data_IF_328738361415
#
_entry.id   IF_328738361415
#
_cell.length_a   1.000
_cell.length_b   1.000
_cell.length_c   1.000
_cell.angle_alpha   90.00
_cell.angle_beta   90.00
_cell.angle_gamma   90.00
#
_symmetry.space_group_name_H-M   'P 1'
#
loop_
_entity.id
_entity.type
_entity.pdbx_description
1 polymer ?
#
# COMPACT_ATOMS: atom_id res chain seq x y z
N UNK A 1 43.17 -24.14 -21.51
CA UNK A 1 42.74 -23.15 -20.43
C UNK A 1 41.85 -23.33 -20.48
N UNK A 2 40.46 -22.71 -21.69
CA UNK A 2 38.96 -22.32 -21.57
C UNK A 2 38.52 -23.92 -21.44
N UNK A 3 38.88 -25.12 -21.53
CA UNK A 3 37.83 -26.10 -21.59
C UNK A 3 37.88 -26.16 -19.34
N UNK A 4 39.29 -26.12 -18.85
CA UNK A 4 39.10 -25.94 -17.53
C UNK A 4 38.09 -25.07 -16.90
N UNK A 5 38.64 -23.73 -17.27
CA UNK A 5 37.28 -22.56 -17.13
C UNK A 5 36.42 -23.19 -17.11
N UNK A 6 36.03 -23.84 -18.35
CA UNK A 6 34.39 -24.19 -18.43
C UNK A 6 33.88 -24.82 -17.49
N UNK A 7 34.48 -26.42 -16.81
CA UNK A 7 34.41 -27.36 -15.78
C UNK A 7 33.99 -26.45 -14.64
N UNK A 8 34.68 -25.47 -14.34
CA UNK A 8 34.28 -24.79 -12.92
C UNK A 8 33.23 -23.74 -12.83
N UNK A 9 33.02 -23.09 -14.33
CA UNK A 9 31.92 -22.76 -14.38
C UNK A 9 30.65 -23.07 -14.81
N UNK A 10 30.39 -24.10 -14.84
CA UNK A 10 28.63 -24.72 -15.55
C UNK A 10 28.55 -24.60 -14.02
N UNK A 11 29.26 -25.51 -12.96
CA UNK A 11 29.14 -25.88 -11.85
C UNK A 11 28.48 -24.96 -11.18
N UNK A 12 29.44 -23.77 -10.92
CA UNK A 12 29.16 -22.80 -10.09
C UNK A 12 28.18 -21.53 -10.25
N UNK A 13 27.96 -21.96 -11.69
CA UNK A 13 26.30 -21.02 -12.45
C UNK A 13 25.39 -22.09 -11.77
N UNK A 14 25.25 -23.18 -12.31
CA UNK A 14 24.17 -24.15 -11.46
C UNK A 14 23.57 -23.95 -9.95
N UNK A 15 24.95 -24.13 -9.53
CA UNK A 15 24.78 -23.41 -7.61
C UNK A 15 24.09 -22.45 -7.79
N UNK A 16 24.55 -21.30 -8.25
CA UNK A 16 23.55 -19.76 -8.02
C UNK A 16 22.48 -20.26 -8.31
N UNK A 17 21.90 -20.38 -9.39
CA UNK A 17 20.54 -20.58 -10.18
C UNK A 17 20.04 -21.66 -9.06
N UNK A 18 20.19 -22.56 -8.33
CA UNK A 18 19.79 -23.25 -7.51
C UNK A 18 19.40 -22.76 -6.26
N UNK A 19 20.29 -21.60 -5.56
CA UNK A 19 20.34 -21.27 -4.38
C UNK A 19 18.98 -19.74 -4.76
N UNK A 20 19.34 -19.39 -5.95
CA UNK A 20 18.36 -18.61 -6.43
C UNK A 20 16.75 -18.98 -6.32
N UNK A 21 16.68 -20.31 -7.02
CA UNK A 21 15.93 -20.61 -6.98
C UNK A 21 14.89 -21.31 -5.33
N UNK A 22 16.01 -21.43 -4.34
CA UNK A 22 15.52 -21.79 -3.53
C UNK A 22 15.17 -20.62 -2.43
N UNK A 23 15.71 -19.63 -2.45
CA UNK A 23 15.09 -17.93 -2.52
C UNK A 23 14.13 -17.71 -2.83
N UNK A 24 14.07 -17.73 -4.08
CA UNK A 24 12.67 -17.41 -4.47
C UNK A 24 11.45 -18.62 -4.24
N UNK A 25 11.77 -19.51 -4.34
CA UNK A 25 10.48 -20.52 -3.58
C UNK A 25 10.47 -20.16 -2.16
N UNK A 26 11.56 -19.47 -1.32
CA UNK A 26 11.49 -19.02 -0.07
C UNK A 26 10.53 -17.75 0.69
N UNK A 27 10.76 -16.81 -0.09
CA UNK A 27 10.03 -15.51 -0.22
C UNK A 27 8.65 -15.62 -1.07
N UNK A 28 8.22 -16.53 -1.83
CA UNK A 28 6.72 -16.98 -2.49
C UNK A 28 5.74 -17.41 -1.64
N UNK A 29 6.76 -18.52 -0.66
CA UNK A 29 5.92 -18.95 0.36
C UNK A 29 5.70 -17.79 1.64
N UNK A 30 6.50 -16.65 1.90
CA UNK A 30 6.02 -16.22 2.84
C UNK A 30 4.56 -14.64 2.07
N UNK A 31 4.36 -14.90 1.07
CA UNK A 31 2.88 -14.30 0.35
C UNK A 31 1.90 -14.31 1.02
N UNK A 32 1.08 -13.35 1.42
CA UNK A 32 -0.03 -13.13 1.48
C UNK A 32 -1.26 -13.70 0.69
N UNK A 33 -2.14 -14.37 0.74
CA UNK A 33 -2.98 -15.10 -0.04
C UNK A 33 -4.17 -14.55 0.15
N UNK A 34 -4.49 -13.82 1.18
CA UNK A 34 -6.02 -13.23 1.61
C UNK A 34 -5.78 -12.58 3.07
N UNK A 35 -6.36 -11.48 3.09
CA UNK A 35 -6.60 -10.59 4.67
C UNK A 35 -7.91 -10.94 5.12
N UNK A 36 -8.31 -11.49 6.24
CA UNK A 36 -9.76 -11.36 6.97
C UNK A 36 -10.00 -10.50 7.96
N UNK A 37 -10.75 -9.63 8.45
CA UNK A 37 -11.40 -9.17 9.37
C UNK A 37 -12.53 -9.22 9.95
N UNK A 38 -12.40 -9.78 11.36
CA UNK A 38 -13.62 -10.44 12.08
C UNK A 38 -13.35 -9.47 13.43
N UNK A 39 -14.36 -10.07 14.10
CA UNK A 39 -14.66 -9.56 15.47
C UNK A 39 -13.09 -9.85 16.33
N UNK A 40 -12.45 -10.49 15.71
CA UNK A 40 -11.37 -10.78 16.94
C UNK A 40 -9.81 -9.73 16.74
N UNK A 41 -10.27 -10.11 15.42
CA UNK A 41 -8.44 -8.72 15.01
C UNK A 41 -8.56 -9.11 13.14
N UNK A 42 -7.17 -8.80 13.14
CA UNK A 42 -7.11 -9.03 11.14
C UNK A 42 -6.12 -10.27 11.19
N UNK A 43 -6.40 -11.02 10.26
CA UNK A 43 -5.63 -12.44 10.40
C UNK A 43 -5.13 -12.49 8.78
N UNK A 44 -4.43 -12.61 8.52
CA UNK A 44 -3.51 -13.02 7.36
C UNK A 44 -2.93 -14.27 6.86
N UNK A 45 -3.80 -14.70 5.79
CA UNK A 45 -3.81 -16.42 5.54
C UNK A 45 -2.70 -15.84 4.17
N UNK A 46 -1.02 -16.56 4.84
CA UNK A 46 0.04 -17.31 3.80
C UNK A 46 -0.53 -18.33 2.90
N UNK A 47 0.15 -17.92 1.61
CA UNK A 47 0.48 -18.91 0.77
C UNK A 47 1.20 -20.61 1.15
N UNK A 48 1.76 -20.34 2.51
CA UNK A 48 2.21 -21.68 3.17
C UNK A 48 1.34 -22.14 3.69
N UNK A 49 0.10 -21.49 4.03
CA UNK A 49 -0.74 -22.19 5.16
C UNK A 49 -0.96 -21.84 6.54
N UNK A 50 0.13 -20.85 6.67
CA UNK A 50 0.27 -20.10 8.20
C UNK A 50 -0.52 -19.18 7.82
N UNK A 51 -0.93 -18.81 8.76
CA UNK A 51 -2.32 -17.71 9.68
C UNK A 51 -1.18 -16.40 10.63
N UNK A 52 -1.02 -15.80 10.13
CA UNK A 52 -0.60 -14.40 11.15
C UNK A 52 -1.86 -13.69 11.68
N UNK A 53 -2.02 -12.98 12.94
CA UNK A 53 -3.35 -12.57 13.56
C UNK A 53 -2.55 -11.36 14.33
N UNK A 54 -3.45 -10.15 14.27
CA UNK A 54 -3.36 -9.08 15.25
C UNK A 54 -4.83 -8.94 15.45
N UNK A 55 -4.88 -9.29 16.99
CA UNK A 55 -6.13 -9.52 17.64
C UNK A 55 -5.97 -7.90 18.33
N UNK A 56 -7.35 -7.67 18.59
CA UNK A 56 -7.89 -6.65 19.46
C UNK A 56 -6.98 -6.65 20.47
N UNK A 57 -7.60 -7.84 21.39
CA UNK A 57 -7.20 -8.06 22.52
C UNK A 57 -5.77 -7.62 23.04
N UNK A 58 -5.04 -7.87 22.27
CA UNK A 58 -3.35 -8.04 22.17
C UNK A 58 -3.35 -6.37 22.08
N UNK A 59 -4.09 -5.67 21.44
CA UNK A 59 -3.91 -4.58 21.67
C UNK A 59 -3.43 -3.56 22.82
N UNK A 60 -2.53 -2.68 23.15
CA UNK A 60 -1.54 -1.52 24.30
C UNK A 60 -2.77 -0.14 24.05
N UNK A 61 -2.94 0.29 24.89
CA UNK A 61 -2.80 1.83 25.67
C UNK A 61 -1.23 2.07 25.48
N UNK A 62 -0.78 3.59 25.05
CA UNK A 62 0.36 3.89 24.93
C UNK A 62 0.25 4.92 26.68
N UNK A 63 1.23 5.09 27.08
CA UNK A 63 1.20 5.04 29.15
C UNK A 63 1.16 6.91 28.93
N UNK A 64 1.70 7.35 27.43
CA UNK A 64 1.70 9.04 27.31
C UNK A 64 0.53 9.15 27.14
N UNK A 65 -0.14 10.38 27.80
CA UNK A 65 -0.94 11.38 27.76
C UNK A 65 -0.95 12.02 26.03
N UNK A 66 0.12 12.25 25.67
CA UNK A 66 0.00 12.99 24.33
C UNK A 66 0.81 11.92 23.06
N UNK A 67 0.81 10.69 23.28
CA UNK A 67 0.64 9.63 21.90
C UNK A 67 -0.72 9.21 22.36
N UNK A 68 -1.19 9.00 20.83
CA UNK A 68 -2.30 7.96 20.12
C UNK A 68 -2.05 6.88 20.18
N UNK A 69 -3.06 5.92 20.67
CA UNK A 69 -2.59 4.29 20.88
C UNK A 69 -3.06 3.58 19.66
N UNK A 70 -3.64 4.77 18.45
CA UNK A 70 -3.27 3.93 16.84
C UNK A 70 -3.02 5.33 15.94
N UNK A 71 -2.31 5.06 15.27
CA UNK A 71 -1.59 6.26 14.50
C UNK A 71 -1.29 5.86 13.53
N UNK A 72 -0.81 6.66 11.76
CA UNK A 72 -0.32 6.77 11.07
C UNK A 72 1.23 7.30 10.85
N UNK A 73 2.20 5.76 10.67
CA UNK A 73 3.52 6.35 10.39
C UNK A 73 3.40 6.16 8.77
N UNK A 74 4.24 6.81 8.41
CA UNK A 74 5.09 7.22 6.64
C UNK A 74 5.94 5.69 7.05
N UNK A 75 5.81 5.03 5.80
CA UNK A 75 6.75 3.43 5.49
C UNK A 75 6.42 3.55 3.79
N UNK A 76 7.82 3.54 3.07
CA UNK A 76 7.64 3.16 1.69
C UNK A 76 7.17 3.93 0.70
N UNK A 77 6.27 5.57 1.46
CA UNK A 77 5.87 6.19 0.57
C UNK A 77 4.19 6.13 0.69
N UNK A 78 3.85 5.26 1.71
CA UNK A 78 2.72 5.40 1.84
C UNK A 78 2.35 5.22 3.81
N UNK A 79 1.41 5.52 3.89
CA UNK A 79 0.86 5.76 5.80
C UNK A 79 -0.02 4.53 5.65
N UNK A 80 0.84 3.85 6.69
CA UNK A 80 0.64 2.40 7.19
C UNK A 80 -0.02 2.41 8.93
N UNK A 81 -0.93 2.17 9.29
CA UNK A 81 -1.31 1.72 10.82
C UNK A 81 -0.26 1.55 11.88
N UNK A 82 0.02 2.12 12.45
CA UNK A 82 0.91 1.75 13.91
C UNK A 82 0.28 1.34 14.50
N UNK A 83 0.24 0.23 15.69
CA UNK A 83 -0.45 -0.07 16.73
C UNK A 83 0.40 -0.90 17.72
N UNK A 84 0.17 -0.44 18.88
CA UNK A 84 1.02 -1.35 20.28
C UNK A 84 0.28 -2.69 20.72
N UNK A 85 1.43 -3.32 20.63
CA UNK A 85 1.04 -4.59 21.10
C UNK A 85 1.79 -5.47 21.46
N UNK A 86 1.68 -6.38 22.63
CA UNK A 86 2.13 -7.06 23.64
C UNK A 86 4.02 -6.27 24.35
N UNK A 87 3.60 -4.82 24.44
CA UNK A 87 5.13 -3.63 24.52
C UNK A 87 6.11 -3.75 23.45
N UNK A 88 5.49 -4.17 21.92
CA UNK A 88 6.04 -3.75 21.14
C UNK A 88 5.37 -2.96 19.80
N UNK A 89 5.75 -1.88 19.06
CA UNK A 89 5.11 -1.16 18.07
C UNK A 89 4.83 -2.35 16.77
N UNK A 90 3.51 -2.42 16.05
CA UNK A 90 3.61 -3.11 15.25
C UNK A 90 2.54 -2.28 14.12
N UNK A 91 2.95 -2.67 12.99
CA UNK A 91 2.19 -1.74 11.54
C UNK A 91 1.83 -2.67 10.69
N UNK A 92 -0.15 -2.12 10.87
CA UNK A 92 -0.80 -3.29 10.20
C UNK A 92 -0.75 -2.72 9.10
N UNK A 93 -0.24 -3.70 8.30
CA UNK A 93 -0.15 -3.50 6.27
C UNK A 93 -1.22 -4.13 5.83
N UNK A 94 -2.04 -3.07 5.31
CA UNK A 94 -3.14 -3.55 4.63
C UNK A 94 -2.49 -3.37 2.83
N UNK A 95 -1.25 -2.86 2.75
CA UNK A 95 -1.30 -2.28 1.21
C UNK A 95 -0.47 -3.46 0.57
N UNK A 96 0.57 -3.96 1.30
CA UNK A 96 1.39 -5.13 1.23
C UNK A 96 3.08 -4.21 1.37
N UNK A 97 3.07 -3.71 1.86
CA UNK A 97 4.45 -2.90 1.76
C UNK A 97 5.67 -3.59 2.53
N UNK A 98 4.88 -4.92 3.53
CA UNK A 98 5.82 -5.61 4.02
C UNK A 98 6.04 -7.58 3.97
N UNK A 99 4.50 -7.43 3.64
CA UNK A 99 4.00 -8.66 2.96
C UNK A 99 4.32 -8.79 1.43
N UNK A 100 5.65 -10.14 1.02
CA UNK A 100 5.45 -9.69 -0.53
C UNK A 100 3.78 -9.89 -1.16
N UNK A 101 3.01 -9.02 -1.22
CA UNK A 101 1.92 -9.28 -1.88
C UNK A 101 1.75 -9.74 -3.52
N UNK A 102 1.59 -11.12 -3.89
CA UNK A 102 1.56 -11.60 -5.66
C UNK A 102 0.34 -10.93 -5.83
N UNK A 103 -0.73 -10.58 -5.16
CA UNK A 103 -1.87 -10.16 -5.78
C UNK A 103 -2.64 -8.56 -5.22
N UNK A 104 -3.20 -8.03 -5.75
CA UNK A 104 -3.77 -6.56 -5.49
C UNK A 104 -4.73 -6.86 -4.47
N UNK A 105 -4.91 -6.09 -3.75
CA UNK A 105 -6.47 -6.09 -2.74
C UNK A 105 -7.37 -5.34 -3.12
N UNK A 106 -8.98 -5.84 -3.40
CA UNK A 106 -9.72 -4.77 -4.13
C UNK A 106 -10.39 -4.34 -3.34
N UNK A 107 -10.46 -4.96 -2.23
CA UNK A 107 -11.53 -4.10 -1.22
C UNK A 107 -10.89 -3.77 0.22
N UNK A 108 -9.63 -3.08 -0.36
CA UNK A 108 -8.25 -2.54 0.88
C UNK A 108 -9.27 -1.51 1.85
N UNK A 109 -10.37 -0.73 1.45
CA UNK A 109 -11.18 0.23 1.90
C UNK A 109 -11.84 0.04 3.03
N UNK A 110 -12.42 -1.50 2.71
CA UNK A 110 -13.88 -1.66 3.42
C UNK A 110 -13.01 -2.62 4.52
N UNK A 111 -11.83 -3.31 3.92
CA UNK A 111 -10.91 -3.53 5.01
C UNK A 111 -10.45 -2.97 6.03
N UNK A 112 -9.85 -2.17 6.07
CA UNK A 112 -9.48 -0.90 6.88
C UNK A 112 -10.71 -0.18 8.01
N UNK A 113 -11.51 0.09 6.92
CA UNK A 113 -12.75 0.51 7.54
C UNK A 113 -13.78 -0.63 8.72
N UNK A 114 -13.64 -1.93 8.38
CA UNK A 114 -13.75 -2.54 9.27
C UNK A 114 -12.82 -2.91 10.61
N UNK A 115 -11.50 -2.92 9.92
CA UNK A 115 -10.65 -2.83 11.52
C UNK A 115 -10.75 -1.82 12.22
N UNK A 116 -10.95 -0.68 11.61
CA UNK A 116 -10.92 0.74 12.76
C UNK A 116 -12.08 0.43 13.16
N UNK A 117 -13.50 0.18 12.52
CA UNK A 117 -14.89 0.13 13.70
C UNK A 117 -14.55 -1.00 14.58
N UNK A 118 -13.64 -2.33 14.38
CA UNK A 118 -13.32 -3.21 15.43
C UNK A 118 -12.92 -2.46 16.44
N UNK A 119 -11.81 -1.94 16.03
CA UNK A 119 -11.10 -1.54 17.34
C UNK A 119 -12.05 -0.27 18.41
N UNK A 120 -12.57 0.25 17.58
CA UNK A 120 -13.42 1.17 18.44
C UNK A 120 -14.11 0.48 19.52
N UNK A 121 -15.13 -0.72 18.62
CA UNK A 121 -15.95 -1.66 18.93
C UNK A 121 -15.58 -2.64 20.60
N UNK A 122 -14.34 -3.17 20.03
CA UNK A 122 -14.19 -4.14 21.01
C UNK A 122 -12.87 -3.59 22.04
N UNK A 123 -12.46 -1.90 21.40
CA UNK A 123 -11.22 -1.56 22.49
C UNK A 123 -11.31 -0.19 22.43
N UNK A 124 -12.63 0.64 23.14
CA UNK A 124 -13.03 1.86 22.90
C UNK A 124 -11.95 2.73 24.29
N UNK A 125 -11.54 2.16 24.95
CA UNK A 125 -10.58 2.51 25.65
C UNK A 125 -8.80 2.85 24.69
N UNK A 126 -8.81 2.77 23.72
CA UNK A 126 -7.99 2.90 22.98
C UNK A 126 -8.32 4.43 22.00
N UNK A 127 -7.29 5.65 22.30
CA UNK A 127 -7.19 6.41 21.40
C UNK A 127 -7.18 6.57 19.85
N UNK A 128 -7.85 6.98 19.31
CA UNK A 128 -7.20 6.87 17.50
C UNK A 128 -6.99 7.98 16.92
N UNK A 129 -5.48 8.21 16.87
CA UNK A 129 -5.53 9.81 16.31
C UNK A 129 -6.48 10.39 15.17
N UNK A 130 -7.17 11.18 15.17
CA UNK A 130 -8.25 11.85 14.08
C UNK A 130 -7.30 11.91 12.38
N UNK A 131 -6.02 11.65 12.56
CA UNK A 131 -5.42 11.54 10.84
C UNK A 131 -5.70 10.56 10.59
N UNK A 132 -5.97 9.58 11.34
CA UNK A 132 -6.80 8.18 10.84
C UNK A 132 -7.57 7.41 9.93
N UNK A 133 -8.91 8.76 10.06
CA UNK A 133 -9.76 8.99 9.61
C UNK A 133 -9.55 9.99 8.43
N UNK A 134 -8.88 10.69 8.05
CA UNK A 134 -9.07 11.79 7.30
C UNK A 134 -7.86 11.38 6.05
N UNK A 135 -6.88 10.74 5.94
CA UNK A 135 -5.89 10.12 5.45
C UNK A 135 -6.99 8.84 4.60
N UNK A 136 -7.36 7.95 5.57
CA UNK A 136 -8.45 6.71 4.76
C UNK A 136 -9.81 7.03 4.59
N UNK A 137 -10.12 8.69 4.36
CA UNK A 137 -11.47 8.89 3.84
C UNK A 137 -12.69 8.27 5.15
N UNK A 138 -12.49 8.09 6.16
CA UNK A 138 -13.83 7.62 6.79
C UNK A 138 -14.32 8.09 7.72
N UNK A 139 -15.52 8.10 8.16
CA UNK A 139 -15.98 9.31 8.82
C UNK A 139 -16.07 8.76 10.29
N UNK A 140 -15.60 9.19 11.20
CA UNK A 140 -15.67 8.36 12.35
C UNK A 140 -16.54 8.51 13.42
N UNK A 141 -18.01 9.11 12.62
CA UNK A 141 -19.14 8.15 13.42
C UNK A 141 -19.63 6.97 12.85
N UNK A 142 -20.07 6.94 11.51
CA UNK A 142 -21.11 6.09 10.97
C UNK A 142 -20.06 4.94 10.70
N UNK A 143 -18.51 5.20 10.23
CA UNK A 143 -17.66 4.63 9.61
C UNK A 143 -17.57 4.70 8.05
N UNK A 144 -18.71 5.39 7.80
CA UNK A 144 -19.06 4.83 6.19
C UNK A 144 -18.00 5.66 5.33
N UNK A 145 -17.70 5.14 4.15
CA UNK A 145 -16.50 5.97 3.30
C UNK A 145 -17.45 6.89 2.22
N UNK A 146 -16.73 8.12 2.56
CA UNK A 146 -17.20 9.22 2.14
C UNK A 146 -17.07 9.30 0.61
N UNK A 147 -17.91 8.75 -0.51
CA UNK A 147 -18.06 8.84 -2.06
C UNK A 147 -18.17 10.28 -2.36
N UNK A 148 -18.94 10.73 -1.96
CA UNK A 148 -18.73 12.20 -1.88
C UNK A 148 -17.67 13.05 -2.24
N UNK A 149 -16.85 13.10 -1.12
CA UNK A 149 -15.74 13.71 -0.80
C UNK A 149 -15.00 13.21 -1.67
N UNK A 150 -14.22 11.77 -2.06
CA UNK A 150 -13.54 11.27 -2.74
C UNK A 150 -13.58 11.58 -4.00
N UNK A 151 -15.45 11.35 -5.11
CA UNK A 151 -15.71 11.95 -5.92
C UNK A 151 -15.28 13.08 -6.23
N UNK A 152 -15.55 13.94 -5.24
CA UNK A 152 -15.10 15.50 -5.79
C UNK A 152 -13.69 15.95 -6.07
N UNK A 153 -13.11 15.47 -5.14
CA UNK A 153 -11.39 15.11 -5.55
C UNK A 153 -11.23 14.89 -6.82
N UNK A 154 -11.51 13.33 -6.91
CA UNK A 154 -11.46 13.08 -8.45
C UNK A 154 -12.27 14.01 -9.81
N UNK A 155 -13.01 14.50 -9.20
CA UNK A 155 -13.66 15.38 -10.59
C UNK A 155 -12.74 16.61 -10.92
N UNK A 156 -11.96 17.37 -9.70
CA UNK A 156 -11.59 18.55 -9.55
C UNK A 156 -10.31 18.06 -10.31
N UNK A 157 -9.63 16.98 -9.74
CA UNK A 157 -8.01 16.49 -9.87
C UNK A 157 -8.39 16.08 -11.44
N UNK A 158 -9.53 15.66 -12.37
CA UNK A 158 -9.41 15.31 -13.80
C UNK A 158 -9.58 16.66 -14.30
N UNK A 159 -10.66 17.69 -13.60
CA UNK A 159 -10.61 19.03 -14.38
C UNK A 159 -9.22 19.73 -14.67
N UNK A 160 -8.60 19.67 -13.75
CA UNK A 160 -7.19 20.51 -13.83
C UNK A 160 -6.07 19.16 -14.98
N UNK A 161 -6.34 18.53 -14.90
CA UNK A 161 -6.01 17.40 -16.17
C UNK A 161 -5.66 17.68 -17.15
N UNK A 162 -7.48 17.64 -17.72
CA UNK A 162 -7.62 18.12 -18.85
C UNK A 162 -7.64 19.58 -19.27
N UNK A 163 -7.62 20.28 -18.51
CA UNK A 163 -7.26 22.17 -18.77
C UNK A 163 -5.39 22.29 -19.02
N UNK A 164 -4.76 21.14 -17.96
CA UNK A 164 -3.22 21.16 -18.71
C UNK A 164 -3.14 20.73 -19.96
N UNK A 165 -3.78 19.34 -19.93
CA UNK A 165 -3.46 18.75 -21.76
C UNK A 165 -4.06 19.78 -22.88
N UNK A 166 -4.92 20.31 -22.25
CA UNK A 166 -5.52 21.32 -23.06
C UNK A 166 -4.74 22.73 -24.06
N UNK A 167 -3.79 23.14 -22.32
CA UNK A 167 -2.86 24.35 -23.03
C UNK A 167 -1.83 23.70 -23.56
N UNK A 168 -1.15 22.60 -23.20
CA UNK A 168 0.10 22.08 -23.82
C UNK A 168 -1.00 21.58 -25.46
N UNK A 169 -2.20 21.26 -25.50
CA UNK A 169 -2.30 20.38 -27.10
C UNK A 169 -2.46 21.84 -27.97
N UNK A 170 -2.86 23.07 -27.12
CA UNK A 170 -3.16 24.31 -27.90
C UNK A 170 -1.16 25.08 -28.53
N UNK A 171 -0.37 24.58 -27.50
CA UNK A 171 0.96 25.52 -27.32
C UNK A 171 1.47 24.97 -28.82
N UNK A 172 1.44 23.64 -29.17
CA UNK A 172 1.74 22.22 -29.82
C UNK A 172 1.45 22.50 -31.20
N UNK A 173 -0.14 22.93 -31.48
CA UNK A 173 -0.74 23.31 -32.57
C UNK A 173 0.08 24.42 -33.21
N UNK A 174 -0.11 25.55 -32.18
CA UNK A 174 0.22 26.70 -32.55
C UNK A 174 2.22 25.85 -33.31
N UNK A 175 2.89 26.29 -32.36
CA UNK A 175 4.17 25.35 -32.33
C UNK A 175 4.00 24.59 -34.18
N UNK A 176 3.24 23.65 -34.53
CA UNK A 176 2.97 22.95 -35.48
C UNK A 176 2.76 23.66 -36.66
N UNK A 177 1.82 25.44 -36.37
CA UNK A 177 1.35 26.06 -37.45
C UNK A 177 2.33 26.66 -37.86
N UNK A 178 3.19 27.58 -36.57
CA UNK A 178 4.20 28.57 -37.09
C UNK A 178 5.72 27.65 -37.88
N UNK A 179 5.64 26.57 -37.69
CA UNK A 179 7.30 25.69 -38.24
C UNK A 179 6.53 25.38 -40.06
N UNK A 180 5.21 25.08 -39.89
CA UNK A 180 4.73 24.46 -41.22
C UNK A 180 4.53 25.87 -41.87
N UNK A 181 4.34 27.02 -41.61
CA UNK A 181 4.10 28.41 -42.10
C UNK A 181 6.02 28.65 -42.46
N UNK A 182 6.94 28.61 -41.72
CA UNK A 182 8.01 29.04 -41.59
C UNK A 182 8.79 28.15 -42.71
N UNK A 183 8.49 26.81 -43.48
CA UNK A 183 9.40 26.14 -44.38
C UNK A 183 8.36 26.76 -45.60
N UNK A 184 7.44 27.32 -45.65
CA UNK A 184 6.73 27.88 -47.11
C UNK A 184 7.52 29.21 -47.49
N UNK A 185 8.08 29.74 -46.37
CA UNK A 185 8.77 30.98 -46.97
C UNK A 185 10.48 30.95 -47.40
N UNK A 186 10.95 29.75 -47.42
CA UNK A 186 12.22 29.38 -47.35
C UNK A 186 12.38 28.42 -48.97
N UNK A 187 11.03 28.64 -49.94
CA UNK A 187 11.18 27.93 -51.14
C UNK A 187 10.85 28.88 -52.07
#
# INVERSE_FOLDING_TARGET
MLVVVSILYYPALGFGVYRFILYQNTVRKRVVKRIVVDDKGVHYERKDGTTDHILYQDLEKYNLADEYDVDLSPRNKIYVLKVKHKDSVIYVDFDGVDAGYSSYIVNLKALRRRYIQGIVYFRPDLRINPSVYTEYNINSVDFTFDKKEYRMVFVKTLAVLILLGSVLGCIMLGLAKWLSKAQIYLH
#
